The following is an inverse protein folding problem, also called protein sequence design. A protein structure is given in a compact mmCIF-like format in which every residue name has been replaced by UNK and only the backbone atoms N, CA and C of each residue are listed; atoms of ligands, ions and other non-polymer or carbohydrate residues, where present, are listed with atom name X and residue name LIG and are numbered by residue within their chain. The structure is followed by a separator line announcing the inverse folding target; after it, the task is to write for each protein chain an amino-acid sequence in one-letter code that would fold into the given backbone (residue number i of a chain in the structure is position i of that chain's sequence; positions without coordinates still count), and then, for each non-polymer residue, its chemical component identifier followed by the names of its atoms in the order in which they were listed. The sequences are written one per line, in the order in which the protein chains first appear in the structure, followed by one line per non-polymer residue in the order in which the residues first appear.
data_IF_772654201155
#
_entry.id   IF_772654201155
#
_cell.length_a   1.000
_cell.length_b   1.000
_cell.length_c   1.000
_cell.angle_alpha   90.00
_cell.angle_beta   90.00
_cell.angle_gamma   90.00
#
_symmetry.space_group_name_H-M   'P 1'
#
loop_
_entity.id
_entity.type
_entity.pdbx_description
1 polymer ?
#
# COMPACT_ATOMS: atom_id res chain seq x y z
N UNK A 1 -15.16 3.74 5.32
CA UNK A 1 -15.83 4.53 3.66
C UNK A 1 -15.10 6.08 3.46
N UNK A 2 -13.52 5.54 2.72
CA UNK A 2 -13.13 6.36 2.01
C UNK A 2 -13.28 5.80 0.41
N UNK A 3 -13.04 6.85 -0.40
CA UNK A 3 -13.42 6.76 -1.96
C UNK A 3 -12.29 5.82 -2.46
N UNK A 4 -12.56 5.74 -3.83
CA UNK A 4 -11.20 5.33 -4.84
C UNK A 4 -10.75 6.91 -5.02
N UNK A 5 -11.50 7.97 -5.22
CA UNK A 5 -11.22 9.16 -5.59
C UNK A 5 -10.13 9.94 -4.47
N UNK A 6 -10.95 9.35 -3.68
CA UNK A 6 -10.16 9.71 -1.88
C UNK A 6 -8.88 9.13 -1.92
N UNK A 7 -8.99 8.10 -2.03
CA UNK A 7 -7.15 7.12 -2.34
C UNK A 7 -6.56 7.93 -3.73
N UNK A 8 -6.69 8.13 -4.45
CA UNK A 8 -5.82 8.83 -5.70
C UNK A 8 -5.49 10.01 -5.48
N UNK A 9 -6.38 10.81 -4.69
CA UNK A 9 -6.10 12.03 -3.84
C UNK A 9 -4.92 12.04 -2.96
N UNK A 10 -5.17 10.96 -1.93
CA UNK A 10 -4.04 10.44 -1.00
C UNK A 10 -2.81 10.13 -1.97
N UNK A 11 -2.73 9.36 -2.76
CA UNK A 11 -1.44 9.14 -3.60
C UNK A 11 -1.30 10.35 -4.31
N UNK A 12 -1.73 10.88 -4.73
CA UNK A 12 -1.02 12.08 -5.15
C UNK A 12 -0.81 13.16 -4.49
N UNK A 13 -1.31 13.95 -3.45
CA UNK A 13 -0.53 14.21 -2.34
C UNK A 13 0.61 13.83 -1.57
N UNK A 14 1.15 12.11 -1.87
CA UNK A 14 2.05 11.29 -1.19
C UNK A 14 1.61 11.06 0.68
N UNK A 15 0.14 11.33 0.64
CA UNK A 15 0.04 11.49 2.09
C UNK A 15 -0.40 9.28 2.31
N UNK A 16 1.05 8.92 2.65
CA UNK A 16 1.52 7.83 3.36
C UNK A 16 0.24 7.15 4.70
N UNK A 17 0.51 8.64 5.21
CA UNK A 17 -0.23 7.93 6.89
C UNK A 17 -2.24 7.87 6.65
N UNK A 18 -2.66 8.45 5.59
CA UNK A 18 -3.91 8.65 4.80
C UNK A 18 -4.24 6.90 4.21
N UNK A 19 -3.25 7.00 2.88
CA UNK A 19 -3.45 5.52 2.67
C UNK A 19 -3.13 4.10 3.71
N UNK A 20 -2.09 4.49 4.64
CA UNK A 20 -2.59 3.52 5.62
C UNK A 20 -3.36 3.36 6.30
N UNK A 21 -4.22 3.91 6.76
CA UNK A 21 -5.21 3.87 7.22
C UNK A 21 -6.35 3.43 6.65
N UNK A 22 -6.31 3.99 4.91
CA UNK A 22 -7.10 3.42 4.01
C UNK A 22 -6.91 1.79 4.05
N UNK A 23 -6.38 0.84 3.90
CA UNK A 23 -5.75 -0.40 4.43
C UNK A 23 -7.17 -1.23 5.10
N UNK A 24 -7.49 -0.24 6.24
CA UNK A 24 -8.26 -0.76 7.09
C UNK A 24 -10.02 -0.73 6.43
N UNK A 25 -10.03 0.18 5.62
CA UNK A 25 -11.49 0.15 5.00
C UNK A 25 -12.50 -0.94 4.98
N UNK A 26 -13.99 -0.97 5.23
CA UNK A 26 -14.56 -1.75 5.07
C UNK A 26 -14.45 -2.45 3.05
N UNK A 27 -14.68 -1.48 2.05
CA UNK A 27 -14.73 -1.81 0.71
C UNK A 27 -13.14 -2.52 0.86
N UNK A 28 -13.12 -3.48 -0.08
CA UNK A 28 -11.99 -4.41 -0.44
C UNK A 28 -11.38 -3.68 -1.71
N UNK A 29 -12.43 -2.81 -2.60
CA UNK A 29 -11.62 -1.71 -3.46
C UNK A 29 -10.76 -0.57 -3.22
N UNK A 30 -11.25 -0.30 -1.51
CA UNK A 30 -10.25 0.71 -1.47
C UNK A 30 -8.98 0.41 -0.90
N UNK A 31 -9.34 -0.69 0.04
CA UNK A 31 -8.33 -1.48 0.76
C UNK A 31 -7.15 -1.80 -0.48
N UNK A 32 -7.60 -2.40 -1.56
CA UNK A 32 -6.92 -3.33 -2.41
C UNK A 32 -5.78 -1.91 -3.52
N UNK A 33 -6.89 -0.33 -3.59
CA UNK A 33 -6.16 0.98 -4.64
C UNK A 33 -5.16 1.39 -3.41
N UNK A 34 -5.13 1.00 -1.98
CA UNK A 34 -4.76 1.68 -1.04
C UNK A 34 -3.50 1.00 -0.94
N UNK A 35 -3.43 -0.14 -1.00
CA UNK A 35 -2.33 -1.10 -0.95
C UNK A 35 -1.54 -0.78 -2.12
N UNK A 36 -1.80 -0.87 -3.74
CA UNK A 36 -1.27 -0.51 -5.30
C UNK A 36 -0.74 0.71 -5.02
N UNK A 37 -1.71 2.05 -4.58
CA UNK A 37 -0.71 3.20 -4.23
C UNK A 37 0.54 3.50 -3.41
N UNK A 38 0.11 2.40 -2.13
CA UNK A 38 1.50 2.79 -0.94
C UNK A 38 2.40 2.12 -1.58
N UNK A 39 2.61 0.89 -2.52
CA UNK A 39 3.44 0.15 -3.36
C UNK A 39 4.04 1.43 -4.45
N UNK A 40 3.31 2.15 -4.89
CA UNK A 40 4.12 3.10 -6.30
C UNK A 40 4.64 4.72 -5.92
N UNK A 41 4.21 4.95 -4.47
CA UNK A 41 4.97 5.58 -3.67
C UNK A 41 6.57 5.28 -2.99
N UNK A 42 6.60 3.83 -3.20
CA UNK A 42 7.50 2.57 -2.24
C UNK A 42 8.13 3.72 -1.14
N UNK A 43 7.12 4.22 -0.14
CA UNK A 43 7.86 4.76 0.87
C UNK A 43 8.25 3.53 1.86
N UNK A 44 9.19 3.71 2.70
CA UNK A 44 9.51 2.83 3.58
C UNK A 44 8.63 2.65 5.02
N UNK A 45 7.94 3.28 5.16
CA UNK A 45 6.51 3.43 6.21
C UNK A 45 5.29 1.98 5.69
N UNK A 46 5.27 2.13 4.66
CA UNK A 46 4.35 1.01 3.97
C UNK A 46 4.72 -0.53 4.16
N UNK A 47 5.91 -0.56 4.09
CA UNK A 47 6.66 -2.36 4.40
C UNK A 47 5.72 -2.71 5.58
N UNK A 48 5.35 -2.48 6.66
CA UNK A 48 5.18 -3.27 7.96
C UNK A 48 3.21 -3.27 7.35
N UNK A 49 2.39 -2.41 7.08
CA UNK A 49 1.22 -2.25 7.18
C UNK A 49 0.58 -2.98 5.84
N UNK A 50 1.77 -3.26 4.38
CA UNK A 50 1.47 -4.23 3.31
C UNK A 50 2.19 -5.43 3.79
N UNK A 51 2.43 -5.99 4.24
CA UNK A 51 2.91 -7.54 5.04
C UNK A 51 2.14 -7.78 5.82
N UNK A 52 1.40 -6.81 6.81
CA UNK A 52 0.31 -7.03 7.38
C UNK A 52 -0.87 -7.87 6.46
N UNK A 53 -1.50 -6.81 5.49
CA UNK A 53 -2.49 -6.83 4.58
C UNK A 53 -2.63 -8.06 3.59
N UNK A 54 -1.19 -7.93 3.09
CA UNK A 54 -0.60 -9.48 2.60
C UNK A 54 -1.04 -10.65 3.29
N UNK A 55 -0.88 -10.74 4.25
CA UNK A 55 -1.13 -11.82 4.97
C UNK A 55 -2.37 -12.33 5.82
N UNK A 56 -2.58 -11.13 6.12
CA UNK A 56 -4.44 -10.90 6.73
C UNK A 56 -5.52 -10.51 6.44
N UNK A 57 -5.31 -10.07 5.39
CA UNK A 57 -6.68 -9.42 4.52
C UNK A 57 -7.60 -10.55 4.10
N UNK A 58 -8.93 -11.02 4.77
CA UNK A 58 -10.07 -11.65 3.75
C UNK A 58 -10.18 -11.86 2.61
N UNK A 59 -9.80 -10.59 1.77
CA UNK A 59 -9.96 -10.86 0.44
C UNK A 59 -8.92 -11.27 -0.28
N UNK A 60 -9.02 -11.86 -1.24
CA UNK A 60 -7.95 -12.84 -2.06
C UNK A 60 -7.10 -11.47 -3.18
N UNK A 61 -7.86 -10.83 -3.48
CA UNK A 61 -7.78 -9.73 -4.44
C UNK A 61 -6.98 -8.84 -3.90
N UNK A 62 -7.07 -8.34 -2.61
CA UNK A 62 -6.10 -6.83 -1.96
C UNK A 62 -4.88 -8.28 -1.18
N UNK A 63 -5.05 -9.12 -0.85
CA UNK A 63 -3.61 -9.94 -0.42
C UNK A 63 -2.56 -9.93 -1.44
N UNK A 64 -2.87 -10.21 -2.48
CA UNK A 64 -2.31 -10.38 -4.19
C UNK A 64 -1.76 -8.94 -4.23
N UNK A 65 -2.83 -7.35 -4.10
CA UNK A 65 -2.44 -6.13 -4.82
C UNK A 65 -1.13 -5.89 -3.24
N UNK A 66 -1.31 -6.08 -2.23
CA UNK A 66 -0.29 -5.79 -0.70
C UNK A 66 0.90 -7.07 -0.98
N UNK A 67 0.51 -8.10 -1.93
CA UNK A 67 2.12 -8.73 -2.24
C UNK A 67 2.96 -8.16 -3.63
N UNK A 68 2.06 -7.23 -4.45
CA UNK A 68 2.92 -6.80 -5.68
C UNK A 68 3.45 -5.45 -5.24
N UNK A 69 2.39 -4.65 -3.92
CA UNK A 69 3.01 -3.72 -3.23
C UNK A 69 4.43 -3.52 -2.52
N UNK A 70 4.09 -4.62 -1.83
CA UNK A 70 5.13 -5.04 -1.21
C UNK A 70 6.37 -5.16 -1.53
N UNK A 71 6.48 -5.61 -2.95
CA UNK A 71 7.73 -6.14 -3.44
C UNK A 71 8.39 -4.97 -4.22
N UNK A 72 7.83 -4.08 -4.42
CA UNK A 72 7.83 -2.84 -5.21
C UNK A 72 8.47 -2.10 -4.05
N UNK A 73 8.19 -1.62 -2.62
CA UNK A 73 8.74 -0.98 -1.55
C UNK A 73 10.42 -1.65 -1.12
N UNK A 74 10.23 -3.12 -0.83
CA UNK A 74 11.29 -3.56 -0.44
C UNK A 74 12.34 -3.30 -1.94
N UNK A 75 12.21 -3.74 -2.99
CA UNK A 75 13.17 -3.72 -3.90
C UNK A 75 13.88 -2.47 -3.88
N UNK A 76 12.98 -1.01 -3.65
CA UNK A 76 13.39 0.38 -3.18
C UNK A 76 14.18 0.17 -2.31
N UNK A 77 13.64 -0.20 -1.36
CA UNK A 77 14.45 -0.43 0.11
C UNK A 77 16.12 -0.73 -0.21
N UNK A 78 16.28 -1.88 -1.06
CA UNK A 78 17.84 -3.00 -1.15
C UNK A 78 18.48 -1.94 -2.35
N UNK A 79 17.60 -1.07 -3.00
CA UNK A 79 18.28 -0.13 -4.60
C UNK A 79 19.23 1.17 -3.46
N UNK A 80 18.92 1.25 -2.92
CA UNK A 80 19.08 2.90 -1.41
C UNK A 80 20.07 1.69 -0.84
N UNK A 81 20.21 0.86 -0.26
CA UNK A 81 20.92 0.37 0.43
C UNK A 81 22.38 -0.10 -0.59
N UNK A 82 21.86 -0.72 -1.56
CA UNK A 82 23.29 -1.12 -2.42
C UNK A 82 23.67 0.35 -3.18
N UNK A 83 23.29 1.43 -3.07
CA UNK A 83 23.50 2.76 -3.29
C UNK A 83 24.75 3.55 -2.44
N UNK A 84 24.42 3.10 -1.14
CA UNK A 84 25.62 3.47 -0.19
C UNK A 84 26.87 2.38 -0.39
#
# INVERSE_FOLDING_TARGET
MATIDEVDTMRDARDVDGLIRALDDEDEFVRSQAALSLGTLADPRAKEPLARVKSEDPSASVREAAATAYKWVVGRLQEIEAAR
#
